data_IF_193185149664
#
_entry.id   IF_193185149664
#
_cell.length_a   1.000
_cell.length_b   1.000
_cell.length_c   1.000
_cell.angle_alpha   90.00
_cell.angle_beta   90.00
_cell.angle_gamma   90.00
#
_symmetry.space_group_name_H-M   'P 1'
#
loop_
_entity.id
_entity.type
_entity.pdbx_description
1 polymer ?
#
# COMPACT_ATOMS: atom_id res chain seq x y z
N UNK A 1 11.96 11.13 -97.60
CA UNK A 1 10.49 10.48 -97.05
C UNK A 1 10.62 9.28 -95.62
N UNK A 2 11.34 9.77 -94.63
CA UNK A 2 11.50 8.49 -93.56
C UNK A 2 10.87 8.58 -92.49
N UNK A 3 9.63 7.90 -92.29
CA UNK A 3 8.82 7.47 -91.13
C UNK A 3 9.75 6.85 -90.08
N UNK A 4 9.43 7.58 -88.70
CA UNK A 4 9.82 7.14 -87.35
C UNK A 4 8.65 6.31 -86.64
N UNK A 5 9.05 5.24 -86.41
CA UNK A 5 8.04 4.92 -85.44
C UNK A 5 8.24 5.22 -83.79
N UNK A 6 7.35 5.67 -83.47
CA UNK A 6 7.71 5.41 -82.14
C UNK A 6 7.37 4.54 -81.05
N UNK A 7 8.00 3.70 -80.54
CA UNK A 7 7.52 2.40 -78.88
C UNK A 7 7.32 3.28 -78.01
N UNK A 8 5.97 3.53 -77.34
CA UNK A 8 5.66 3.86 -76.06
C UNK A 8 5.83 2.40 -75.39
N UNK A 9 7.18 3.04 -73.88
CA UNK A 9 7.47 1.76 -73.27
C UNK A 9 6.18 2.05 -71.99
N UNK A 10 5.25 1.49 -71.20
CA UNK A 10 4.93 1.12 -70.22
C UNK A 10 5.30 0.17 -69.29
N UNK A 11 5.70 1.37 -68.19
CA UNK A 11 6.74 0.72 -67.04
C UNK A 11 5.29 0.34 -66.11
N UNK A 12 5.09 -0.65 -65.69
CA UNK A 12 4.66 -1.18 -64.52
C UNK A 12 5.11 -0.82 -63.47
N UNK A 13 4.85 0.05 -62.59
CA UNK A 13 5.23 0.37 -60.99
C UNK A 13 4.70 -0.96 -60.05
N UNK A 14 4.75 -1.73 -59.45
CA UNK A 14 4.11 -2.52 -58.87
C UNK A 14 4.55 -1.87 -57.37
N UNK A 15 3.09 -1.11 -56.79
CA UNK A 15 2.93 -1.16 -55.46
C UNK A 15 2.87 -2.37 -54.86
N UNK A 16 4.15 -2.29 -53.71
CA UNK A 16 4.45 -3.45 -52.58
C UNK A 16 3.55 -3.00 -51.63
N UNK A 17 2.33 -3.16 -51.15
CA UNK A 17 1.77 -2.56 -49.90
C UNK A 17 2.22 -3.25 -49.09
N UNK A 18 2.79 -1.92 -48.28
CA UNK A 18 3.27 -2.28 -46.63
C UNK A 18 2.13 -3.02 -45.83
N UNK A 19 1.75 -4.16 -45.78
CA UNK A 19 0.84 -4.91 -44.34
C UNK A 19 1.97 -4.33 -43.09
N UNK A 20 1.12 -3.60 -42.21
CA UNK A 20 1.78 -3.20 -40.99
C UNK A 20 2.03 -4.84 -40.36
N UNK A 21 3.06 -5.20 -40.08
CA UNK A 21 3.35 -6.13 -39.51
C UNK A 21 2.94 -5.45 -37.75
N UNK A 22 1.87 -6.76 -37.38
CA UNK A 22 0.90 -6.26 -35.79
C UNK A 22 2.10 -7.06 -35.55
N UNK A 23 2.83 -6.09 -35.01
CA UNK A 23 3.92 -6.21 -33.79
C UNK A 23 3.31 -7.58 -32.53
N UNK A 24 4.38 -8.51 -32.37
CA UNK A 24 3.55 -9.40 -31.64
C UNK A 24 3.74 -8.62 -30.41
N UNK A 25 2.37 -9.24 -29.74
CA UNK A 25 2.26 -8.88 -28.19
C UNK A 25 3.05 -9.22 -26.81
N UNK A 26 3.65 -7.91 -26.25
CA UNK A 26 4.98 -8.99 -25.45
C UNK A 26 4.93 -10.39 -24.85
N UNK A 27 5.61 -10.91 -24.88
CA UNK A 27 5.39 -12.39 -24.08
C UNK A 27 6.92 -12.23 -22.84
N UNK A 28 6.82 -12.73 -21.76
CA UNK A 28 7.84 -12.86 -21.44
C UNK A 28 7.31 -12.72 -19.58
N UNK A 29 8.25 -12.09 -18.92
CA UNK A 29 7.85 -12.31 -17.28
C UNK A 29 7.74 -11.14 -16.69
N UNK A 30 7.23 -10.13 -16.40
CA UNK A 30 7.40 -8.97 -15.05
C UNK A 30 7.23 -9.66 -13.99
N UNK A 31 8.38 -8.98 -13.42
CA UNK A 31 8.79 -9.34 -11.60
C UNK A 31 7.80 -8.77 -10.86
N UNK A 32 7.42 -8.88 -9.46
CA UNK A 32 6.85 -8.45 -8.66
C UNK A 32 7.82 -8.61 -7.50
N UNK A 33 8.54 -7.65 -6.92
CA UNK A 33 9.54 -7.66 -5.55
C UNK A 33 8.77 -7.35 -4.49
N UNK A 34 8.32 -8.38 -3.68
CA UNK A 34 8.08 -7.43 -2.04
C UNK A 34 8.81 -7.91 -1.23
N UNK A 35 8.80 -6.67 0.11
CA UNK A 35 9.52 -6.72 0.87
C UNK A 35 9.33 -8.20 1.69
N UNK A 36 8.23 -8.42 2.22
CA UNK A 36 8.00 -10.43 2.83
C UNK A 36 6.61 -10.37 2.55
N UNK A 37 6.26 -11.46 3.10
CA UNK A 37 5.12 -12.13 3.07
C UNK A 37 4.27 -12.49 4.40
N UNK A 38 4.95 -12.40 5.01
CA UNK A 38 4.85 -12.19 6.59
C UNK A 38 3.43 -11.56 7.11
N UNK A 39 3.53 -10.05 6.08
CA UNK A 39 2.63 -8.67 6.34
C UNK A 39 1.60 -9.57 5.56
N UNK A 40 0.21 -9.10 6.59
CA UNK A 40 -0.96 -9.60 5.65
C UNK A 40 -1.35 -9.20 4.10
N UNK A 41 -1.12 -7.65 4.12
CA UNK A 41 -1.67 -7.29 3.17
C UNK A 41 -0.94 -8.14 1.56
N UNK A 42 0.43 -8.16 1.95
CA UNK A 42 1.24 -8.45 0.75
C UNK A 42 0.28 -9.73 0.35
N UNK A 43 0.53 -10.95 0.95
CA UNK A 43 -0.04 -11.83 0.36
C UNK A 43 -1.50 -12.39 0.14
N UNK A 44 -2.41 -11.53 1.38
CA UNK A 44 -3.26 -11.49 1.09
C UNK A 44 -4.85 -10.52 0.01
N UNK A 45 -4.12 -9.49 -0.42
CA UNK A 45 -4.04 -8.67 -1.57
C UNK A 45 -3.57 -8.32 -2.37
N UNK A 46 -2.30 -7.52 -2.18
CA UNK A 46 -1.30 -6.93 -3.07
C UNK A 46 -0.58 -8.04 -4.10
N UNK A 47 -0.72 -8.82 -3.55
CA UNK A 47 -0.17 -10.41 -4.96
C UNK A 47 -1.06 -11.35 -5.15
N UNK A 48 -2.62 -11.42 -4.86
CA UNK A 48 -3.40 -11.91 -5.51
C UNK A 48 -4.33 -10.87 -6.46
N UNK A 49 -4.28 -9.55 -5.94
CA UNK A 49 -5.10 -8.59 -6.93
C UNK A 49 -4.33 -8.25 -8.66
N UNK A 50 -2.85 -8.26 -8.01
CA UNK A 50 -1.94 -7.68 -9.11
C UNK A 50 -1.89 -8.96 -10.01
N UNK A 51 -2.18 -10.23 -9.37
CA UNK A 51 -2.08 -11.45 -10.20
C UNK A 51 -3.05 -11.84 -10.78
N UNK A 52 -4.31 -11.15 -10.79
CA UNK A 52 -5.39 -11.09 -11.52
C UNK A 52 -5.54 -10.05 -12.47
N UNK A 53 -5.25 -8.69 -11.78
CA UNK A 53 -4.63 -7.68 -12.70
C UNK A 53 -3.99 -7.75 -13.89
N UNK A 54 -3.25 -8.93 -13.65
CA UNK A 54 -1.73 -9.15 -15.39
C UNK A 54 -3.03 -10.22 -16.06
N UNK A 55 -3.17 -11.00 -15.46
CA UNK A 55 -4.53 -11.67 -16.02
C UNK A 55 -5.52 -11.14 -17.18
N UNK A 56 -5.66 -9.97 -16.67
CA UNK A 56 -7.06 -8.94 -17.13
C UNK A 56 -6.37 -7.78 -18.44
N UNK A 57 -4.72 -7.54 -18.07
CA UNK A 57 -4.58 -6.69 -18.67
C UNK A 57 -3.45 -6.97 -20.09
N UNK A 58 -2.77 -7.97 -19.42
CA UNK A 58 -1.79 -8.50 -19.91
C UNK A 58 -1.50 -10.15 -19.98
N UNK A 59 -2.68 -11.13 -20.57
CA UNK A 59 -2.83 -12.37 -20.37
C UNK A 59 -1.52 -13.05 -20.80
N UNK A 60 -0.49 -12.83 -21.67
CA UNK A 60 0.25 -13.39 -22.43
C UNK A 60 1.81 -12.90 -21.79
N UNK A 61 1.83 -12.17 -20.31
CA UNK A 61 3.13 -11.80 -19.82
C UNK A 61 2.80 -12.49 -18.27
N UNK A 62 3.80 -13.60 -17.53
CA UNK A 62 4.08 -14.00 -16.54
C UNK A 62 3.89 -13.02 -15.52
N UNK A 63 3.68 -13.27 -14.30
CA UNK A 63 3.96 -12.14 -13.30
C UNK A 63 4.61 -13.38 -12.09
N UNK A 64 6.06 -13.34 -11.80
CA UNK A 64 6.88 -13.70 -11.27
C UNK A 64 6.92 -13.24 -9.90
N UNK A 65 6.60 -13.56 -9.07
CA UNK A 65 6.95 -12.75 -7.40
C UNK A 65 8.14 -13.39 -6.80
N UNK A 66 8.64 -12.62 -6.03
CA UNK A 66 10.12 -12.56 -5.41
C UNK A 66 9.58 -11.88 -4.30
N UNK A 67 10.28 -13.10 -3.12
CA UNK A 67 9.92 -12.71 -1.22
C UNK A 67 11.33 -11.92 -0.79
N UNK A 68 11.38 -10.98 -0.38
CA UNK A 68 12.95 -10.44 0.18
C UNK A 68 13.04 -11.22 1.63
N UNK A 69 11.96 -11.44 1.88
CA UNK A 69 11.92 -12.04 3.34
C UNK A 69 12.69 -10.71 4.72
N UNK A 70 11.74 -9.41 4.12
CA UNK A 70 12.76 -7.68 5.30
C UNK A 70 14.06 -8.01 4.72
N UNK A 71 14.96 -8.87 3.93
CA UNK A 71 16.57 -8.96 3.37
C UNK A 71 17.10 -7.57 1.93
N UNK A 72 17.28 -6.63 2.59
CA UNK A 72 17.68 -5.91 1.78
C UNK A 72 18.34 -6.23 0.85
N UNK A 73 19.74 -6.95 1.24
CA UNK A 73 20.33 -7.68 0.40
C UNK A 73 19.92 -8.01 -0.71
N UNK A 74 18.93 -9.06 0.22
CA UNK A 74 18.51 -10.58 -0.80
C UNK A 74 17.31 -9.59 -1.65
N UNK A 75 17.26 -8.69 -1.63
CA UNK A 75 15.70 -8.20 -2.80
C UNK A 75 16.97 -7.35 -3.69
N UNK A 76 17.96 -6.80 -3.47
CA UNK A 76 19.31 -6.48 -4.74
C UNK A 76 19.76 -7.72 -5.63
N UNK A 77 19.75 -8.79 -4.56
CA UNK A 77 20.11 -9.86 -5.56
C UNK A 77 18.77 -10.49 -6.74
N UNK A 78 17.82 -10.49 -6.37
CA UNK A 78 16.60 -10.55 -6.91
C UNK A 78 16.45 -9.79 -8.18
N UNK A 79 16.57 -8.52 -7.89
CA UNK A 79 16.51 -7.63 -9.03
C UNK A 79 17.41 -7.66 -9.82
N UNK A 80 18.56 -8.05 -9.46
CA UNK A 80 19.77 -8.98 -10.63
C UNK A 80 19.30 -10.04 -11.11
N UNK A 81 18.70 -10.94 -10.83
CA UNK A 81 18.75 -11.94 -11.37
C UNK A 81 17.48 -12.04 -11.86
N UNK A 82 16.05 -10.98 -11.98
CA UNK A 82 15.44 -11.28 -12.53
C UNK A 82 15.76 -9.89 -14.01
N UNK A 83 16.54 -9.21 -13.67
CA UNK A 83 17.13 -8.44 -15.02
C UNK A 83 18.03 -9.55 -15.63
N UNK A 84 19.49 -9.99 -15.57
CA UNK A 84 19.85 -11.08 -15.98
C UNK A 84 18.51 -12.10 -16.92
N UNK A 85 17.79 -12.20 -16.12
CA UNK A 85 16.62 -12.80 -17.08
C UNK A 85 15.62 -12.26 -17.75
N UNK A 86 16.34 -11.20 -18.10
CA UNK A 86 15.28 -10.24 -19.34
C UNK A 86 14.12 -10.40 -18.75
N UNK A 87 14.05 -9.64 -17.81
CA UNK A 87 12.04 -8.96 -17.22
C UNK A 87 12.17 -7.65 -17.96
N UNK A 88 10.82 -7.93 -18.22
CA UNK A 88 10.00 -7.16 -19.60
C UNK A 88 10.22 -5.76 -18.63
N UNK A 89 9.68 -6.03 -17.51
CA UNK A 89 9.04 -5.26 -16.03
C UNK A 89 9.43 -5.40 -14.79
N UNK A 90 9.95 -4.11 -13.95
CA UNK A 90 9.64 -4.05 -12.66
C UNK A 90 9.04 -3.85 -11.69
N UNK A 91 7.78 -4.46 -10.98
CA UNK A 91 6.92 -3.53 -10.08
C UNK A 91 7.88 -3.75 -8.81
N UNK A 92 7.93 -2.63 -8.14
CA UNK A 92 8.87 -2.94 -7.14
C UNK A 92 8.28 -2.21 -5.99
N UNK A 93 7.74 -3.32 -4.49
CA UNK A 93 7.88 -2.76 -3.23
C UNK A 93 9.16 -3.00 -2.54
N UNK A 94 9.69 -1.50 -2.36
CA UNK A 94 11.26 -1.64 -1.60
C UNK A 94 10.82 -2.14 -0.12
N UNK A 95 12.17 -3.17 0.11
CA UNK A 95 12.33 -2.84 1.46
C UNK A 95 12.42 -1.84 2.60
N UNK A 96 13.75 -1.29 1.75
CA UNK A 96 14.69 -0.24 2.33
C UNK A 96 14.23 0.97 0.60
N UNK A 97 13.49 2.08 1.04
CA UNK A 97 13.43 2.77 -0.13
C UNK A 97 14.71 3.97 -0.01
N UNK A 98 14.99 4.20 0.90
CA UNK A 98 16.27 4.93 0.60
C UNK A 98 17.76 4.21 0.21
N UNK A 99 17.33 2.63 0.20
CA UNK A 99 18.40 2.04 -0.25
C UNK A 99 18.13 1.02 -1.73
N UNK A 100 17.28 1.70 -2.49
CA UNK A 100 16.55 1.12 -3.06
C UNK A 100 17.35 1.27 -5.10
N UNK A 101 17.43 2.81 -4.59
CA UNK A 101 18.70 3.55 -5.67
C UNK A 101 19.75 2.51 -6.82
N UNK A 102 19.90 1.39 -5.76
CA UNK A 102 20.89 0.21 -6.95
C UNK A 102 20.06 -0.57 -7.70
N UNK A 103 18.87 -0.84 -7.47
CA UNK A 103 18.07 -1.39 -8.08
C UNK A 103 17.91 -0.95 -9.03
N UNK A 104 16.93 0.65 -9.16
CA UNK A 104 16.44 1.70 -9.72
C UNK A 104 17.86 1.66 -10.90
N UNK A 105 18.82 2.09 -10.66
CA UNK A 105 20.18 2.25 -11.57
C UNK A 105 20.29 1.04 -12.50
N UNK A 106 20.36 0.03 -11.70
CA UNK A 106 20.62 -1.36 -12.52
C UNK A 106 19.46 -1.67 -13.76
N UNK A 107 17.92 -1.72 -13.19
CA UNK A 107 16.80 -2.01 -14.31
C UNK A 107 17.23 -0.73 -15.35
N UNK A 108 17.13 0.62 -15.10
CA UNK A 108 17.24 1.68 -16.10
C UNK A 108 18.78 1.55 -17.10
N UNK A 109 19.93 1.11 -16.78
CA UNK A 109 21.10 0.74 -17.82
C UNK A 109 20.76 -0.39 -18.53
N UNK A 110 19.72 -1.32 -18.00
CA UNK A 110 19.09 -2.16 -18.63
C UNK A 110 17.80 -2.80 -19.69
N UNK A 111 17.50 -0.93 -19.72
CA UNK A 111 16.03 -0.59 -20.05
C UNK A 111 14.93 -1.57 -19.74
N UNK A 112 14.98 -1.80 -18.61
CA UNK A 112 13.96 -2.14 -17.92
C UNK A 112 12.90 -1.16 -17.16
N UNK A 113 11.42 -1.10 -17.53
CA UNK A 113 11.17 -0.10 -16.55
C UNK A 113 10.37 -0.35 -15.34
N UNK A 114 10.59 0.20 -14.72
CA UNK A 114 9.90 0.41 -12.89
C UNK A 114 8.93 1.05 -12.54
N UNK A 115 7.97 0.08 -11.92
CA UNK A 115 6.81 1.02 -11.12
C UNK A 115 7.29 0.68 -10.07
N UNK A 116 6.86 1.91 -8.77
CA UNK A 116 7.43 1.21 -7.49
C UNK A 116 5.81 1.02 -6.93
N UNK A 117 5.63 0.23 -5.89
CA UNK A 117 4.54 0.24 -5.29
C UNK A 117 4.53 0.18 -3.34
N UNK A 118 3.24 0.97 -3.11
CA UNK A 118 3.15 1.55 -2.14
C UNK A 118 4.18 2.26 -0.89
N UNK A 119 5.38 1.21 -1.36
CA UNK A 119 6.56 1.95 -0.40
C UNK A 119 6.62 3.65 -1.34
N UNK A 120 7.90 4.22 -0.45
CA UNK A 120 8.40 5.30 -1.19
C UNK A 120 8.61 4.78 -2.79
N UNK A 121 8.76 5.77 -3.61
CA UNK A 121 10.06 5.48 -4.61
C UNK A 121 10.93 4.83 -4.76
N UNK A 122 11.78 5.65 -3.53
CA UNK A 122 13.32 5.65 -3.37
C UNK A 122 14.00 6.46 -4.64
N UNK A 123 15.25 6.85 -4.31
CA UNK A 123 16.34 7.74 -4.94
C UNK A 123 16.71 7.04 -6.54
N UNK A 124 16.08 7.31 -7.11
CA UNK A 124 16.56 6.51 -8.54
C UNK A 124 15.70 6.90 -9.61
N UNK A 125 15.77 6.62 -11.03
CA UNK A 125 15.10 6.41 -12.08
C UNK A 125 13.83 5.54 -11.78
N UNK A 126 12.39 5.89 -11.93
CA UNK A 126 11.13 5.10 -11.32
C UNK A 126 10.43 5.69 -12.73
N UNK A 127 9.83 4.82 -13.65
CA UNK A 127 8.67 5.17 -14.71
C UNK A 127 7.65 5.72 -14.16
N UNK A 128 6.96 4.80 -13.02
CA UNK A 128 5.78 5.30 -12.24
C UNK A 128 5.55 5.01 -10.92
N UNK A 129 4.80 5.18 -10.27
CA UNK A 129 4.61 5.36 -8.70
C UNK A 129 2.65 5.04 -8.51
N UNK A 130 3.10 3.65 -8.01
CA UNK A 130 1.63 3.80 -6.97
C UNK A 130 1.40 3.67 -5.58
N UNK A 131 0.55 4.82 -5.18
CA UNK A 131 0.36 4.51 -3.29
C UNK A 131 -0.68 5.52 -2.89
N UNK A 132 -1.19 5.81 -1.95
CA UNK A 132 -2.01 6.10 -1.37
C UNK A 132 -1.35 7.45 -0.56
N UNK A 133 -2.18 8.70 -0.76
CA UNK A 133 -1.72 9.80 0.43
C UNK A 133 -1.68 9.60 1.92
N UNK A 134 -0.46 9.37 2.36
CA UNK A 134 -0.20 8.87 3.66
C UNK A 134 -0.63 9.80 4.89
N UNK A 135 -0.49 11.25 4.52
CA UNK A 135 -1.25 12.56 5.29
C UNK A 135 -2.50 12.12 5.71
N UNK A 136 -3.44 11.58 4.68
CA UNK A 136 -4.77 11.90 4.75
C UNK A 136 -5.38 10.83 5.83
N UNK A 137 -4.61 9.59 5.76
CA UNK A 137 -3.92 8.18 6.67
C UNK A 137 -4.70 9.13 8.25
N UNK A 138 -3.38 9.99 8.70
CA UNK A 138 -3.45 10.30 9.54
C UNK A 138 -4.59 11.59 10.08
N UNK A 139 -4.52 12.03 9.15
CA UNK A 139 -5.71 13.02 9.24
C UNK A 139 -7.26 12.51 9.60
N UNK A 140 -7.32 11.47 8.76
CA UNK A 140 -8.96 10.89 8.95
C UNK A 140 -8.99 9.79 10.73
N UNK A 141 -7.72 9.26 10.85
CA UNK A 141 -7.78 8.80 11.96
C UNK A 141 -7.74 10.12 13.25
N UNK A 142 -7.16 10.67 13.17
CA UNK A 142 -7.01 12.16 14.37
C UNK A 142 -8.22 13.16 14.26
N UNK A 143 -8.73 13.26 13.21
CA UNK A 143 -10.42 13.70 13.36
C UNK A 143 -11.05 12.97 14.02
N UNK A 144 -11.64 11.47 13.43
CA UNK A 144 -12.17 10.68 14.33
C UNK A 144 -11.88 10.30 15.85
N UNK A 145 -10.55 10.54 15.73
CA UNK A 145 -10.49 10.27 17.41
C UNK A 145 -11.02 11.82 18.49
N UNK A 146 -10.78 13.22 17.49
CA UNK A 146 -11.21 14.53 18.20
C UNK A 146 -12.50 14.19 18.33
N UNK A 147 -13.28 13.45 17.53
CA UNK A 147 -14.96 13.57 17.57
C UNK A 147 -15.12 12.61 18.72
N UNK A 148 -14.39 11.43 18.99
CA UNK A 148 -15.04 9.93 19.87
C UNK A 148 -13.71 9.79 20.90
N UNK A 149 -13.10 11.25 21.55
CA UNK A 149 -13.01 11.07 22.64
C UNK A 149 -12.99 10.65 23.89
N UNK A 150 -12.89 9.77 24.65
CA UNK A 150 -13.75 9.17 25.85
C UNK A 150 -14.00 10.28 27.05
N UNK A 151 -14.67 9.96 27.92
CA UNK A 151 -15.62 10.59 28.62
C UNK A 151 -14.57 11.54 29.59
N UNK A 152 -13.59 10.98 30.13
CA UNK A 152 -12.58 11.48 31.36
C UNK A 152 -11.50 12.73 30.32
N UNK A 153 -11.34 13.32 31.57
CA UNK A 153 -10.77 15.05 31.18
C UNK A 153 -9.48 14.82 32.34
N UNK A 154 -8.53 14.86 31.88
CA UNK A 154 -7.70 14.80 30.82
C UNK A 154 -7.79 13.42 30.10
N UNK A 155 -8.05 13.25 29.47
CA UNK A 155 -8.26 11.93 27.97
C UNK A 155 -6.51 11.38 28.37
N UNK A 156 -6.23 10.63 29.02
CA UNK A 156 -5.11 9.79 29.29
C UNK A 156 -4.80 8.87 28.10
N UNK A 157 -4.22 9.43 27.21
CA UNK A 157 -3.74 8.21 25.46
C UNK A 157 -2.60 7.43 25.54
N UNK A 158 -2.71 6.24 25.20
CA UNK A 158 -1.17 6.03 24.89
C UNK A 158 -1.00 5.63 23.68
N UNK A 159 0.79 6.42 23.29
CA UNK A 159 0.39 6.49 21.97
C UNK A 159 1.86 4.72 21.78
N UNK A 160 1.50 4.23 20.49
CA UNK A 160 2.10 3.12 20.24
C UNK A 160 1.94 3.04 19.03
N UNK A 161 3.26 3.46 18.43
CA UNK A 161 3.06 3.92 17.08
C UNK A 161 4.19 2.90 16.27
N UNK A 162 4.07 3.19 15.14
CA UNK A 162 5.03 2.49 14.42
C UNK A 162 6.57 2.95 14.41
N UNK A 163 6.94 2.61 12.99
CA UNK A 163 8.58 2.66 12.95
C UNK A 163 8.90 3.81 12.22
N UNK A 164 9.59 5.34 12.57
CA UNK A 164 9.96 6.48 12.59
C UNK A 164 10.84 6.45 11.31
N UNK A 165 11.41 5.54 10.83
CA UNK A 165 12.56 5.17 9.87
C UNK A 165 11.63 5.43 8.53
N UNK A 166 10.17 4.70 8.41
CA UNK A 166 9.57 5.14 7.54
C UNK A 166 8.63 6.08 6.90
N UNK A 167 8.87 6.93 6.10
CA UNK A 167 7.94 8.14 5.75
C UNK A 167 6.12 7.76 6.19
N UNK A 168 5.76 7.07 5.97
CA UNK A 168 4.00 6.44 6.71
C UNK A 168 4.01 7.29 8.18
N UNK A 169 5.11 6.59 8.71
CA UNK A 169 5.42 7.13 10.28
C UNK A 169 4.89 9.00 10.12
N UNK A 170 5.81 9.64 9.47
CA UNK A 170 6.26 10.91 10.04
C UNK A 170 4.73 11.34 9.43
N UNK A 171 4.46 11.25 8.13
CA UNK A 171 3.11 11.72 7.47
C UNK A 171 1.53 11.45 8.14
N UNK A 172 1.80 10.16 8.64
CA UNK A 172 0.71 10.08 9.39
C UNK A 172 0.46 10.75 10.76
N UNK A 173 1.65 11.22 11.78
CA UNK A 173 1.77 11.93 12.34
C UNK A 173 1.44 13.27 12.21
N UNK A 174 1.81 14.04 11.10
CA UNK A 174 1.44 15.12 10.82
C UNK A 174 0.09 15.31 10.81
N UNK A 175 -0.58 14.56 10.06
CA UNK A 175 -2.31 14.43 9.98
C UNK A 175 -2.92 13.72 11.18
N UNK A 176 -2.34 13.32 12.33
CA UNK A 176 -2.98 12.95 13.45
C UNK A 176 -2.57 14.52 14.15
N UNK A 177 -1.50 15.17 14.06
CA UNK A 177 -1.40 16.22 15.01
C UNK A 177 -2.07 17.52 14.76
N UNK A 178 -3.11 17.72 13.52
CA UNK A 178 -3.60 18.74 12.74
C UNK A 178 -4.79 18.50 13.53
N UNK A 179 -5.56 17.65 14.64
CA UNK A 179 -6.89 17.57 15.65
C UNK A 179 -6.13 17.02 17.12
N UNK A 180 -5.30 16.71 17.01
CA UNK A 180 -4.66 16.28 18.46
C UNK A 180 -4.13 17.17 18.96
N UNK A 181 -3.13 17.75 18.28
CA UNK A 181 -2.12 18.73 18.94
C UNK A 181 -2.98 20.31 19.78
N UNK A 182 -3.82 20.23 18.82
CA UNK A 182 -5.01 21.82 19.87
C UNK A 182 -5.14 21.15 21.20
N UNK A 183 -5.63 19.64 21.19
CA UNK A 183 -6.30 18.83 22.62
C UNK A 183 -5.26 18.90 23.62
N UNK A 184 -4.13 18.52 22.87
CA UNK A 184 -2.92 18.08 24.10
C UNK A 184 -2.70 19.82 24.16
N UNK A 185 -2.30 20.66 23.87
CA UNK A 185 -1.90 22.15 23.82
C UNK A 185 -2.74 22.77 24.90
N UNK A 186 -4.24 22.31 24.41
CA UNK A 186 -5.03 22.84 26.00
C UNK A 186 -5.35 21.82 27.23
N UNK A 187 -4.57 20.73 27.10
CA UNK A 187 -4.64 19.93 27.93
C UNK A 187 -6.42 19.05 28.44
N UNK A 188 -7.19 18.73 27.39
CA UNK A 188 -7.81 18.04 27.01
C UNK A 188 -7.54 16.30 26.93
N UNK A 189 -6.42 16.09 25.95
CA UNK A 189 -5.79 15.12 26.05
C UNK A 189 -4.50 15.50 26.43
N UNK A 190 -4.18 13.82 27.46
CA UNK A 190 -2.48 13.69 27.86
C UNK A 190 -2.19 12.14 27.22
N UNK A 191 -0.68 12.54 27.43
CA UNK A 191 0.11 11.65 26.26
C UNK A 191 0.87 11.39 27.71
N UNK A 192 -0.08 10.04 28.05
CA UNK A 192 1.03 9.25 29.27
C UNK A 192 1.90 8.82 29.20
N UNK A 193 1.80 7.76 27.79
CA UNK A 193 3.11 6.73 27.19
C UNK A 193 3.27 7.05 25.85
N UNK A 194 4.66 7.23 24.89
CA UNK A 194 4.63 7.39 23.88
C UNK A 194 6.17 6.14 23.90
N UNK A 195 5.48 5.33 22.70
CA UNK A 195 7.03 4.40 22.10
C UNK A 195 6.37 3.69 20.59
N UNK A 196 8.11 3.42 20.21
CA UNK A 196 7.42 3.46 18.81
C UNK A 196 7.74 1.30 18.69
N UNK A 197 6.79 0.99 17.96
CA UNK A 197 6.79 -0.62 17.47
C UNK A 197 7.98 -0.73 16.40
N UNK A 198 9.16 -1.04 16.79
CA UNK A 198 10.17 -1.05 15.46
C UNK A 198 9.69 -2.50 14.52
N UNK A 199 9.50 -1.75 13.04
CA UNK A 199 9.22 -2.47 12.30
C UNK A 199 7.53 -2.74 11.95
N UNK A 200 7.22 -2.13 12.82
CA UNK A 200 5.04 -2.62 13.22
C UNK A 200 4.95 -3.44 13.71
N UNK A 201 6.00 -4.15 14.54
CA UNK A 201 5.57 -5.80 15.11
C UNK A 201 4.58 -5.41 16.29
N UNK A 202 3.57 -6.95 16.07
CA UNK A 202 2.66 -6.65 17.02
C UNK A 202 3.35 -6.78 18.73
N UNK A 203 4.31 -7.70 18.74
CA UNK A 203 5.46 -8.00 19.76
C UNK A 203 5.98 -6.38 20.21
N UNK A 204 6.54 -5.81 19.79
CA UNK A 204 6.76 -4.34 19.74
C UNK A 204 6.14 -3.64 20.69
N UNK A 205 4.66 -3.36 20.19
CA UNK A 205 3.38 -2.24 20.43
C UNK A 205 2.91 -3.36 21.30
N UNK A 206 2.91 -4.88 21.84
CA UNK A 206 2.55 -5.49 23.29
C UNK A 206 3.43 -5.38 24.26
N UNK A 207 4.67 -5.36 23.43
CA UNK A 207 5.78 -5.03 24.79
C UNK A 207 5.57 -3.65 25.55
N UNK A 208 5.23 -2.44 24.39
CA UNK A 208 5.22 -1.21 24.85
C UNK A 208 4.41 -1.17 25.64
N UNK A 209 2.85 -1.50 25.24
CA UNK A 209 1.75 -1.37 26.11
C UNK A 209 1.79 -2.12 27.40
N UNK A 210 2.30 -3.19 27.75
CA UNK A 210 2.16 -3.72 29.23
C UNK A 210 3.28 -2.58 29.79
N UNK A 211 4.64 -2.30 29.20
CA UNK A 211 4.89 -1.38 30.40
C UNK A 211 4.09 -0.13 30.51
N UNK A 212 3.61 0.76 29.22
CA UNK A 212 2.88 1.74 29.91
C UNK A 212 2.02 1.37 30.95
N UNK A 213 1.26 0.19 30.70
CA UNK A 213 0.17 -0.31 31.60
C UNK A 213 0.77 -0.14 32.96
N UNK A 214 1.71 -0.60 33.05
CA UNK A 214 2.41 -1.18 34.30
C UNK A 214 2.60 0.01 34.85
N UNK A 215 3.86 0.79 34.21
CA UNK A 215 4.03 2.72 35.01
C UNK A 215 2.82 3.77 35.21
N UNK A 216 1.73 3.50 34.49
CA UNK A 216 0.34 4.10 34.15
C UNK A 216 -0.43 3.02 35.67
N UNK A 217 -0.08 2.47 36.39
CA UNK A 217 -1.05 1.49 37.48
C UNK A 217 -2.64 0.96 36.06
N UNK A 218 -2.79 0.91 35.07
CA UNK A 218 -3.71 0.98 34.01
C UNK A 218 -4.47 2.17 33.79
N UNK A 219 -4.20 2.81 34.62
CA UNK A 219 -4.76 4.61 34.00
C UNK A 219 -4.45 4.85 32.41
N UNK A 220 -4.76 4.44 31.53
CA UNK A 220 -5.24 4.93 30.69
C UNK A 220 -6.59 4.55 29.90
N UNK A 221 -7.38 6.04 29.25
CA UNK A 221 -8.46 5.65 28.54
C UNK A 221 -8.43 5.39 27.01
N UNK A 222 -7.54 5.49 26.63
CA UNK A 222 -7.27 5.13 24.58
C UNK A 222 -5.87 4.80 24.78
N UNK A 223 -5.85 4.04 23.74
CA UNK A 223 -4.63 3.90 22.67
C UNK A 223 -4.35 3.90 21.30
N UNK A 224 -3.44 4.80 21.18
CA UNK A 224 -3.40 5.05 19.42
C UNK A 224 -2.39 4.20 18.95
N UNK A 225 -2.54 3.81 17.95
CA UNK A 225 -2.01 3.03 17.17
C UNK A 225 -1.89 3.01 15.12
N UNK A 226 -0.52 2.75 14.42
CA UNK A 226 -0.94 3.19 13.33
C UNK A 226 -1.26 2.08 12.36
N UNK A 227 -1.17 0.74 12.38
CA UNK A 227 -1.67 -0.08 11.41
C UNK A 227 -2.24 -1.58 12.86
N UNK A 228 -2.60 -2.28 11.82
CA UNK A 228 -3.32 -3.56 12.90
C UNK A 228 -2.34 -4.37 13.03
N UNK A 229 -1.08 -4.22 12.94
CA UNK A 229 -0.12 -5.22 13.93
C UNK A 229 -0.17 -4.76 15.78
N UNK A 230 0.39 -3.26 14.58
CA UNK A 230 0.53 -2.68 16.09
C UNK A 230 -0.67 -2.95 17.32
N UNK A 231 -2.15 -2.78 16.31
CA UNK A 231 -3.16 -2.61 16.95
C UNK A 231 -3.59 -4.04 17.74
N UNK A 232 -3.33 -4.95 17.35
CA UNK A 232 -3.40 -6.61 17.92
C UNK A 232 -2.64 -7.10 18.41
N UNK A 233 -1.32 -5.88 19.20
CA UNK A 233 -0.23 -5.86 20.16
C UNK A 233 -0.55 -5.01 21.08
N UNK A 234 -1.77 -4.02 21.23
CA UNK A 234 -1.93 -3.13 22.19
C UNK A 234 -3.24 -4.04 22.29
N UNK A 235 -3.82 -4.52 21.49
CA UNK A 235 -5.14 -5.14 22.12
C UNK A 235 -4.71 -6.33 23.21
N UNK A 236 -3.81 -7.62 22.16
CA UNK A 236 -3.10 -8.63 23.67
C UNK A 236 -2.59 -8.11 24.62
N UNK A 237 -2.00 -6.48 24.95
CA UNK A 237 -1.49 -6.25 26.02
C UNK A 237 -3.26 -5.77 27.34
N UNK A 238 -3.50 -5.59 26.76
CA UNK A 238 -5.35 -4.67 27.18
C UNK A 238 -5.59 -6.11 27.84
N UNK A 239 -5.50 -7.38 26.93
CA UNK A 239 -6.23 -8.59 27.16
C UNK A 239 -6.11 -8.92 28.50
N UNK A 240 -4.57 -9.27 28.49
CA UNK A 240 -4.12 -9.55 29.81
C UNK A 240 -4.56 -9.13 31.13
N UNK A 241 -4.99 -7.95 30.73
CA UNK A 241 -5.02 -6.72 32.16
C UNK A 241 -7.04 -7.12 32.10
N UNK A 242 -7.70 -7.60 31.51
CA UNK A 242 -9.16 -7.59 31.55
C UNK A 242 -9.52 -6.15 30.87
N UNK A 243 -9.18 -5.49 29.88
CA UNK A 243 -9.09 -4.36 29.33
C UNK A 243 -9.74 -4.06 28.06
N UNK A 244 -9.75 -5.42 27.47
CA UNK A 244 -10.40 -4.66 26.24
C UNK A 244 -11.60 -4.67 26.15
N UNK A 245 -12.45 -3.78 25.30
CA UNK A 245 -13.45 -3.09 25.21
C UNK A 245 -14.02 -1.61 26.38
N UNK A 246 -12.63 -1.77 27.92
CA UNK A 246 -13.23 -0.92 28.76
C UNK A 246 -11.97 0.46 28.02
N UNK A 247 -10.61 -0.01 27.21
CA UNK A 247 -10.17 0.97 26.43
C UNK A 247 -10.22 0.93 25.38
N UNK A 248 -10.31 1.96 24.57
CA UNK A 248 -10.27 1.86 23.40
C UNK A 248 -9.42 2.11 22.22
N UNK A 249 -9.36 1.44 21.61
CA UNK A 249 -7.81 1.48 20.04
C UNK A 249 -8.48 2.75 19.00
N UNK A 250 -7.48 3.39 18.78
CA UNK A 250 -7.70 3.92 17.86
C UNK A 250 -6.47 4.29 16.45
N UNK A 251 -6.89 4.33 15.83
CA UNK A 251 -5.55 3.94 14.67
C UNK A 251 -6.32 2.82 14.01
N UNK A 252 -5.54 2.30 13.32
CA UNK A 252 -5.66 0.79 12.52
C UNK A 252 -5.99 1.38 10.97
N UNK A 253 -4.76 0.41 10.02
CA UNK A 253 -4.37 0.40 8.64
C UNK A 253 -4.49 -1.05 8.25
N UNK A 254 -4.25 -1.39 7.03
CA UNK A 254 -4.76 -2.41 6.46
C UNK A 254 -6.07 -3.41 6.24
N UNK A 255 -6.54 -2.81 7.36
CA UNK A 255 -7.97 -3.65 7.34
C UNK A 255 -7.52 -5.11 7.04
N UNK A 256 -6.84 -5.80 7.75
CA UNK A 256 -6.52 -7.50 8.26
C UNK A 256 -7.83 -7.77 8.72
N UNK A 257 -8.03 -9.39 8.76
CA UNK A 257 -9.41 -9.59 9.19
C UNK A 257 -9.36 -9.60 10.79
N UNK A 258 -8.18 -10.17 11.54
CA UNK A 258 -8.43 -9.60 12.84
C UNK A 258 -9.02 -7.86 13.19
N UNK A 259 -8.18 -6.92 12.19
CA UNK A 259 -8.39 -5.68 12.76
C UNK A 259 -10.02 -5.19 12.39
N UNK A 260 -10.61 -5.68 11.09
CA UNK A 260 -11.95 -5.71 10.85
C UNK A 260 -12.78 -5.91 12.15
N UNK A 261 -12.76 -7.18 12.19
CA UNK A 261 -13.53 -8.27 13.64
C UNK A 261 -12.79 -6.82 15.12
N UNK A 262 -11.91 -6.45 14.90
CA UNK A 262 -11.73 -5.54 16.53
C UNK A 262 -12.57 -4.47 16.84
N UNK A 263 -12.92 -3.63 15.29
CA UNK A 263 -14.03 -2.75 14.84
C UNK A 263 -15.43 -3.01 15.01
N UNK A 264 -15.72 -4.55 14.32
CA UNK A 264 -16.80 -4.83 14.90
C UNK A 264 -17.31 -5.26 16.04
N UNK A 265 -16.19 -5.51 16.68
CA UNK A 265 -16.20 -5.90 18.29
C UNK A 265 -16.25 -4.48 19.00
N UNK A 266 -16.03 -3.26 18.66
CA UNK A 266 -16.04 -2.39 19.33
C UNK A 266 -14.78 -2.00 20.10
N UNK A 267 -14.16 -2.85 20.02
CA UNK A 267 -12.43 -3.16 20.58
C UNK A 267 -11.76 -1.66 20.15
N UNK A 268 -11.24 -1.52 18.43
CA UNK A 268 -11.07 -0.77 17.91
C UNK A 268 -11.93 0.21 17.09
N UNK A 269 -11.48 1.42 17.44
CA UNK A 269 -12.52 2.87 16.88
C UNK A 269 -12.86 2.97 15.76
N UNK A 270 -11.86 2.46 14.70
CA UNK A 270 -12.18 2.44 13.19
C UNK A 270 -10.80 1.87 12.81
N UNK A 271 -10.80 1.69 11.53
CA UNK A 271 -9.50 0.99 10.74
C UNK A 271 -9.44 1.49 9.46
N UNK A 272 -8.30 1.70 8.42
CA UNK A 272 -8.66 2.29 6.98
C UNK A 272 -7.70 1.05 6.17
N UNK A 273 -8.28 1.06 5.16
CA UNK A 273 -7.54 0.46 4.27
C UNK A 273 -6.82 1.05 2.78
N UNK A 274 -6.06 0.54 2.16
CA UNK A 274 -5.60 0.68 0.67
C UNK A 274 -6.68 0.33 -0.30
N UNK A 275 -7.04 0.96 -1.51
CA UNK A 275 -7.85 0.25 -1.84
C UNK A 275 -7.05 -0.78 -3.08
N UNK A 276 -6.68 -1.65 -2.07
CA UNK A 276 -6.03 -2.59 -2.95
C UNK A 276 -5.75 -3.43 -4.24
N UNK A 277 -7.48 -3.13 -5.06
CA UNK A 277 -7.42 -3.69 -6.31
C UNK A 277 -7.21 -2.16 -7.22
N UNK A 278 -7.80 -1.20 -7.05
CA UNK A 278 -7.48 -0.05 -7.63
C UNK A 278 -6.16 0.19 -7.99
N UNK A 279 -5.24 0.21 -6.37
CA UNK A 279 -4.16 0.37 -6.43
C UNK A 279 -3.15 -0.85 -7.67
N UNK A 280 -3.38 -2.06 -7.66
CA UNK A 280 -3.02 -3.46 -8.46
C UNK A 280 -3.24 -3.65 -10.03
N UNK A 281 -4.52 -2.66 -9.97
CA UNK A 281 -4.76 -2.05 -11.16
C UNK A 281 -4.37 -1.14 -12.02
N UNK A 282 -3.68 -0.23 -11.15
CA UNK A 282 -3.20 1.21 -11.82
C UNK A 282 -1.59 0.34 -12.10
N UNK A 283 -1.35 -0.38 -11.11
CA UNK A 283 0.13 -1.12 -11.01
C UNK A 283 0.78 -1.47 -12.50
N UNK A 284 -0.60 -2.81 -12.88
CA UNK A 284 -0.37 -3.18 -14.63
C UNK A 284 -0.58 -2.79 -14.93
N UNK A 285 -1.73 -1.44 -15.66
CA UNK A 285 -1.33 -0.96 -16.76
C UNK A 285 -0.80 0.03 -16.82
N UNK A 286 0.08 0.50 -15.64
CA UNK A 286 0.92 1.82 -15.83
C UNK A 286 2.71 0.59 -16.31
N UNK A 287 2.63 -0.32 -15.82
CA UNK A 287 3.94 -1.42 -16.37
C UNK A 287 3.96 -2.04 -17.56
N UNK A 288 2.75 -2.53 -18.20
CA UNK A 288 2.68 -3.10 -19.52
C UNK A 288 2.54 -1.77 -20.50
N UNK A 289 2.17 -0.55 -19.93
CA UNK A 289 2.30 1.07 -20.82
C UNK A 289 3.15 0.95 -21.13
N UNK A 290 4.51 0.80 -19.93
CA UNK A 290 6.23 1.12 -20.70
C UNK A 290 6.95 -0.33 -21.07
N UNK A 291 5.95 -1.23 -21.08
CA UNK A 291 6.36 -2.55 -21.85
C UNK A 291 5.74 -2.59 -23.53
N UNK A 292 5.10 -1.80 -23.61
CA UNK A 292 4.73 -1.58 -25.05
C UNK A 292 5.25 -0.30 -25.76
N UNK A 293 6.15 0.17 -24.84
CA UNK A 293 6.25 1.36 -25.32
C UNK A 293 5.42 2.50 -25.50
N UNK A 294 4.12 2.78 -24.79
CA UNK A 294 2.61 3.49 -25.07
C UNK A 294 2.80 4.84 -23.64
N UNK A 295 2.21 5.15 -23.87
CA UNK A 295 1.88 6.02 -22.82
C UNK A 295 1.05 5.48 -21.69
N UNK A 296 0.92 6.17 -20.43
CA UNK A 296 -0.24 5.66 -19.39
C UNK A 296 -1.37 6.17 -19.78
N UNK A 297 -2.37 4.74 -19.61
CA UNK A 297 -4.00 5.38 -20.10
C UNK A 297 -4.40 6.35 -19.27
N UNK A 298 -4.90 6.93 -20.21
CA UNK A 298 -5.91 8.40 -20.06
C UNK A 298 -6.66 8.13 -18.18
N UNK A 299 -6.46 8.67 -17.48
CA UNK A 299 -6.83 9.20 -16.00
C UNK A 299 -6.66 7.89 -14.96
N UNK A 300 -4.68 7.33 -15.47
CA UNK A 300 -4.17 6.35 -14.65
C UNK A 300 -3.71 7.25 -13.77
N UNK A 301 -2.84 8.06 -14.17
CA UNK A 301 -1.89 9.10 -13.37
C UNK A 301 -2.55 10.27 -13.25
N UNK A 302 -2.24 10.59 -12.06
CA UNK A 302 -3.31 11.29 -11.36
C UNK A 302 -2.91 12.74 -10.39
N UNK A 303 -1.35 12.45 -10.07
CA UNK A 303 -0.43 13.33 -9.81
C UNK A 303 1.27 13.07 -9.42
N UNK A 304 2.06 13.26 -8.65
CA UNK A 304 3.32 12.96 -8.56
C UNK A 304 3.87 13.29 -7.15
N UNK A 305 4.96 12.11 -7.26
CA UNK A 305 5.20 11.98 -5.68
C UNK A 305 6.70 12.12 -5.73
N UNK A 306 7.41 12.71 -4.71
CA UNK A 306 8.88 13.17 -4.66
C UNK A 306 9.71 12.13 -4.64
N UNK A 307 10.18 12.00 -5.19
CA UNK A 307 12.12 10.97 -4.85
C UNK A 307 13.28 11.68 -4.83
N UNK A 308 13.29 12.69 -4.84
CA UNK A 308 15.14 13.67 -4.72
C UNK A 308 15.99 13.16 -6.02
N UNK A 309 14.88 12.22 -6.83
CA UNK A 309 15.77 12.69 -8.35
C UNK A 309 15.40 12.78 -9.64
N UNK A 310 13.94 12.54 -9.40
CA UNK A 310 13.06 12.92 -10.42
C UNK A 310 12.36 14.58 -10.64
N UNK A 311 12.57 15.67 -11.41
CA UNK A 311 13.03 17.05 -11.40
C UNK A 311 10.97 17.08 -11.30
N UNK A 312 10.46 17.89 -10.60
CA UNK A 312 8.95 17.86 -10.26
C UNK A 312 7.91 16.38 -9.30
N UNK A 313 8.90 15.37 -9.24
CA UNK A 313 8.56 13.90 -8.80
C UNK A 313 8.38 12.75 -9.91
N UNK A 314 8.32 11.98 -9.09
CA UNK A 314 7.35 10.64 -10.14
C UNK A 314 6.30 10.56 -10.54
N UNK A 315 6.02 10.66 -11.69
CA UNK A 315 4.32 10.45 -11.83
C UNK A 315 3.97 9.32 -11.05
N UNK A 316 2.54 9.68 -10.77
CA UNK A 316 1.88 8.92 -9.79
C UNK A 316 0.35 8.54 -10.15
N UNK A 317 -0.45 7.47 -9.66
CA UNK A 317 -1.37 7.23 -9.21
C UNK A 317 -1.25 6.81 -7.40
N UNK A 318 -2.10 8.00 -6.87
CA UNK A 318 -2.59 7.99 -5.54
C UNK A 318 -4.18 7.88 -5.31
N UNK A 319 -4.13 6.68 -4.89
CA UNK A 319 -5.67 6.34 -4.89
C UNK A 319 -6.34 6.68 -3.47
N UNK A 320 -7.39 6.99 -3.16
CA UNK A 320 -7.70 7.26 -1.67
C UNK A 320 -8.04 5.90 -0.92
N UNK A 321 -7.58 6.36 0.41
CA UNK A 321 -7.49 5.73 1.31
C UNK A 321 -9.24 5.62 1.90
N UNK A 322 -9.39 3.57 1.94
CA UNK A 322 -11.18 3.54 2.58
C UNK A 322 -10.76 3.41 4.16
N UNK A 323 -11.83 4.36 4.56
CA UNK A 323 -12.30 4.42 5.70
C UNK A 323 -12.99 3.62 6.46
N UNK A 324 -12.96 2.45 7.67
CA UNK A 324 -13.30 2.21 8.10
C UNK A 324 -14.27 1.99 9.33
N UNK A 325 -15.84 1.78 9.43
CA UNK A 325 -16.39 1.85 10.71
C UNK A 325 -16.98 0.61 10.95
N UNK A 326 -17.78 0.60 11.64
CA UNK A 326 -18.77 -0.14 12.08
C UNK A 326 -19.72 -0.41 11.08
N UNK A 327 -20.45 1.22 10.82
CA UNK A 327 -21.08 1.60 9.97
C UNK A 327 -21.11 1.24 8.62
N UNK A 328 -19.66 1.29 8.24
CA UNK A 328 -19.26 0.81 6.79
C UNK A 328 -18.59 -0.14 6.21
N UNK A 329 -18.50 -1.23 6.90
CA UNK A 329 -17.94 -2.38 6.75
C UNK A 329 -18.72 -3.18 5.66
N UNK A 330 -19.76 -3.38 5.40
CA UNK A 330 -20.65 -3.76 4.42
C UNK A 330 -20.24 -3.34 3.25
N UNK A 331 -20.15 -2.17 2.69
CA UNK A 331 -19.76 -1.07 1.63
C UNK A 331 -18.11 -1.59 1.54
N UNK A 332 -17.44 -1.22 2.48
CA UNK A 332 -15.95 -1.02 2.21
C UNK A 332 -15.03 -2.13 2.71
N UNK A 333 -15.64 -3.52 2.82
CA UNK A 333 -14.70 -4.56 3.26
C UNK A 333 -15.63 -5.70 2.44
N UNK A 334 -16.81 -5.69 2.72
CA UNK A 334 -17.65 -6.85 2.08
C UNK A 334 -17.81 -6.61 0.12
N UNK A 335 -18.10 -5.76 0.24
CA UNK A 335 -18.61 -5.40 -1.14
C UNK A 335 -17.46 -5.26 -2.17
N UNK A 336 -16.51 -4.23 -1.04
CA UNK A 336 -15.15 -4.17 -1.81
C UNK A 336 -14.41 -5.51 -2.01
N UNK A 337 -14.89 -6.45 -1.76
CA UNK A 337 -14.07 -8.02 -2.11
C UNK A 337 -13.04 -8.32 -1.29
N UNK A 338 -12.81 -7.67 0.15
CA UNK A 338 -11.79 -7.84 0.89
C UNK A 338 -11.76 -8.99 2.00
N UNK A 339 -12.94 -9.44 2.13
CA UNK A 339 -13.61 -10.29 3.13
C UNK A 339 -15.45 -10.15 2.31
N UNK A 340 -15.16 -12.08 2.83
CA UNK A 340 -16.91 -12.39 3.09
C UNK A 340 -17.44 -12.11 4.59
N UNK A 341 -18.92 -12.17 4.39
CA UNK A 341 -19.57 -12.00 5.90
C UNK A 341 -19.18 -13.14 6.69
N UNK A 342 -18.55 -14.29 5.99
CA UNK A 342 -18.56 -15.86 6.61
C UNK A 342 -17.09 -15.34 7.43
N UNK A 343 -16.26 -15.33 6.70
CA UNK A 343 -14.82 -15.39 7.46
C UNK A 343 -14.75 -13.64 8.53
N UNK A 344 -15.54 -12.72 8.38
CA UNK A 344 -15.69 -11.72 9.28
C UNK A 344 -16.34 -12.14 10.58
N UNK A 345 -17.19 -13.20 10.52
CA UNK A 345 -18.51 -13.33 11.91
C UNK A 345 -17.82 -15.10 12.07
N UNK A 346 -16.57 -15.11 12.05
CA UNK A 346 -15.60 -16.56 12.33
C UNK A 346 -14.89 -16.12 13.41
N UNK A 347 -13.93 -16.33 13.93
CA UNK A 347 -12.98 -16.39 14.98
C UNK A 347 -13.47 -15.48 16.23
N UNK A 348 -12.89 -14.84 16.47
CA UNK A 348 -12.83 -13.54 17.60
C UNK A 348 -14.14 -12.64 17.06
N UNK A 349 -14.56 -12.38 15.66
CA UNK A 349 -15.81 -11.51 15.31
C UNK A 349 -17.58 -12.52 15.33
N UNK A 350 -17.38 -13.78 15.79
CA UNK A 350 -18.79 -14.32 15.89
C UNK A 350 -19.42 -13.98 16.96
N UNK A 351 -18.87 -12.78 17.69
CA UNK A 351 -19.73 -12.38 18.78
C UNK A 351 -20.47 -10.80 18.47
N UNK A 352 -19.85 -10.31 16.97
CA UNK A 352 -19.86 -8.78 16.63
C UNK A 352 -21.13 -8.87 16.72
N UNK A 353 -22.02 -7.34 16.74
CA UNK A 353 -23.44 -7.92 16.43
C UNK A 353 -24.07 -7.83 15.35
N UNK A 354 -22.27 -7.19 14.41
CA UNK A 354 -22.74 -7.20 12.93
C UNK A 354 -23.34 -8.88 12.21
N UNK A 355 -22.79 -9.33 13.03
CA UNK A 355 -22.67 -10.83 12.73
C UNK A 355 -24.14 -11.66 13.26
N UNK A 356 -24.87 -11.06 13.83
CA UNK A 356 -26.20 -11.62 14.64
C UNK A 356 -27.60 -11.49 13.65
N UNK A 357 -27.50 -10.79 12.85
CA UNK A 357 -28.33 -10.32 11.83
C UNK A 357 -28.06 -10.76 10.20
#
# INVERSE_FOLDING_TARGET
>A
MKRTISAALLSAVALFGTVPAMAAEPSGTVYLLVPNVTTNRWAKFDIPNMTEAMKKYAPGIELQVLNANDDMQQQVSQAESALASGALGIILVSVDPPRSASILAKAEADGVPVVTYAHDPGPGPVSYHVSVPFSDIGEAQGKYLSEHLPEHRPVRLAYMLGDPKFAFYGEQMKGFDKYLKPLIDNGTVEIVCQADALLYLAANAQKNMEQCLTKTNNEVDGAVVMNDDTGGGVIAALSAQDMVGKVKVYGGYDATLEGVQRVLLGWQAADMAPPYKGMADAAVQLIVSKIKGEEAPEGVVNGTWPNNFTEGGVPARLEPNVFITPETVQASVIDAGLFTKEELCGGIGKDAEFCKN
#
